data_IF_124531345151
#
_entry.id   IF_124531345151
#
_cell.length_a   1.000
_cell.length_b   1.000
_cell.length_c   1.000
_cell.angle_alpha   90.00
_cell.angle_beta   90.00
_cell.angle_gamma   90.00
#
_symmetry.space_group_name_H-M   'P 1'
#
loop_
_entity.id
_entity.type
_entity.pdbx_description
1 polymer ?
#
# COMPACT_ATOMS: atom_id res chain seq x y z
N UNK A 1 3.93 51.11 -45.96
CA UNK A 1 3.11 50.93 -45.37
C UNK A 1 2.50 51.55 -43.94
N UNK A 2 2.56 53.05 -43.26
CA UNK A 2 2.39 53.29 -42.37
C UNK A 2 0.50 53.32 -42.58
N UNK A 3 0.05 53.20 -41.32
CA UNK A 3 -1.48 53.52 -41.01
C UNK A 3 -2.75 52.26 -39.85
N UNK A 4 -1.61 51.09 -39.96
CA UNK A 4 -2.72 50.78 -38.87
C UNK A 4 -2.65 50.83 -37.55
N UNK A 5 -1.43 51.13 -36.97
CA UNK A 5 -0.98 51.59 -35.68
C UNK A 5 -1.25 52.45 -34.83
N UNK A 6 -1.92 53.61 -35.03
CA UNK A 6 -2.59 54.86 -34.83
C UNK A 6 -3.30 54.67 -33.54
N UNK A 7 -4.13 53.44 -33.74
CA UNK A 7 -5.55 53.52 -32.90
C UNK A 7 -5.01 52.43 -31.62
N UNK A 8 -4.90 52.59 -30.32
CA UNK A 8 -4.67 52.15 -29.18
C UNK A 8 -5.62 51.10 -28.87
N UNK A 9 -6.94 50.86 -29.19
CA UNK A 9 -8.26 50.20 -30.10
C UNK A 9 -8.07 48.90 -30.98
N UNK A 10 -7.49 49.46 -31.79
CA UNK A 10 -6.65 48.31 -32.65
C UNK A 10 -5.63 47.30 -32.10
N UNK A 11 -4.25 47.86 -31.83
CA UNK A 11 -3.82 47.39 -31.33
C UNK A 11 -3.85 46.43 -30.22
N UNK A 12 -4.82 46.74 -28.89
CA UNK A 12 -5.39 45.38 -27.90
C UNK A 12 -5.76 44.38 -28.53
N UNK A 13 -6.54 45.09 -29.61
CA UNK A 13 -7.49 43.94 -30.05
C UNK A 13 -7.15 42.79 -31.19
N UNK A 14 -5.68 43.29 -32.01
CA UNK A 14 -4.73 42.61 -32.80
C UNK A 14 -3.56 42.01 -31.64
N UNK A 15 -3.43 42.33 -30.59
CA UNK A 15 -2.26 41.60 -29.49
C UNK A 15 -3.28 40.37 -28.91
N UNK A 16 -4.34 40.45 -28.32
CA UNK A 16 -5.67 39.67 -28.11
C UNK A 16 -6.09 38.63 -28.69
N UNK A 17 -6.05 38.78 -29.79
CA UNK A 17 -6.01 37.97 -31.29
C UNK A 17 -5.12 36.96 -30.95
N UNK A 18 -3.71 37.49 -31.06
CA UNK A 18 -2.30 37.37 -31.19
C UNK A 18 -2.11 36.07 -30.53
N UNK A 19 -2.70 36.41 -29.04
CA UNK A 19 -2.98 35.68 -27.56
C UNK A 19 -3.28 34.30 -27.78
N UNK A 20 -4.83 34.95 -28.05
CA UNK A 20 -5.81 33.48 -28.37
C UNK A 20 -5.19 33.17 -29.01
N UNK A 21 -4.68 32.63 -30.20
CA UNK A 21 -3.89 31.26 -30.57
C UNK A 21 -2.97 30.95 -30.26
N UNK A 22 -2.64 31.18 -29.26
CA UNK A 22 -1.69 29.70 -28.35
C UNK A 22 -2.69 28.67 -27.81
N UNK A 23 -3.62 28.78 -27.50
CA UNK A 23 -4.28 27.53 -27.06
C UNK A 23 -4.84 26.99 -28.33
N UNK A 24 -5.39 26.80 -29.28
CA UNK A 24 -5.65 26.57 -30.47
C UNK A 24 -4.31 25.58 -30.87
N UNK A 25 -2.77 26.41 -31.09
CA UNK A 25 -1.58 25.61 -31.86
C UNK A 25 -1.13 24.69 -30.52
N UNK A 26 -1.53 25.04 -29.41
CA UNK A 26 -1.23 23.98 -28.16
C UNK A 26 -1.46 22.88 -28.64
N UNK A 27 -3.13 22.65 -28.94
CA UNK A 27 -4.27 21.94 -29.00
C UNK A 27 -3.25 20.81 -30.02
N UNK A 28 -3.14 21.46 -31.43
CA UNK A 28 -2.80 21.43 -32.45
C UNK A 28 -1.72 20.69 -32.48
N UNK A 29 -0.41 20.92 -31.56
CA UNK A 29 0.66 20.17 -31.09
C UNK A 29 0.79 19.13 -31.03
N UNK A 30 -0.22 18.41 -30.22
CA UNK A 30 -0.80 17.27 -29.06
C UNK A 30 -1.04 16.26 -30.36
N UNK A 31 -1.86 16.66 -31.09
CA UNK A 31 -1.89 15.40 -32.73
C UNK A 31 -0.42 14.73 -33.14
N UNK A 32 0.34 15.71 -32.98
CA UNK A 32 1.92 15.36 -33.70
C UNK A 32 3.12 14.90 -32.79
N UNK A 33 3.19 15.28 -31.17
CA UNK A 33 3.66 14.35 -30.08
C UNK A 33 2.40 14.65 -29.12
N UNK A 34 2.94 13.47 -28.17
CA UNK A 34 2.64 13.36 -26.78
C UNK A 34 3.64 13.24 -26.21
N UNK A 35 4.11 14.58 -24.78
CA UNK A 35 5.35 14.52 -24.78
C UNK A 35 5.09 13.74 -23.10
N UNK A 36 6.29 13.27 -22.83
CA UNK A 36 6.61 12.40 -21.45
C UNK A 36 5.75 13.64 -20.24
N UNK A 37 5.50 12.66 -19.18
CA UNK A 37 5.45 13.47 -17.90
C UNK A 37 6.85 14.30 -17.47
N UNK A 38 7.71 13.72 -17.77
CA UNK A 38 8.85 14.40 -17.43
C UNK A 38 9.08 16.00 -18.32
N UNK A 39 8.32 15.87 -19.51
CA UNK A 39 8.90 16.64 -19.87
C UNK A 39 7.92 18.29 -20.23
N UNK A 40 6.49 17.68 -19.95
CA UNK A 40 5.69 18.38 -19.74
C UNK A 40 6.05 19.20 -18.05
N UNK A 41 6.43 18.54 -17.00
CA UNK A 41 7.48 18.80 -16.01
C UNK A 41 8.47 19.68 -16.45
N UNK A 42 9.10 19.54 -16.75
CA UNK A 42 10.31 20.51 -17.55
C UNK A 42 9.61 21.96 -17.87
N UNK A 43 9.09 21.82 -18.72
CA UNK A 43 7.83 22.81 -19.97
C UNK A 43 6.88 23.79 -18.84
N UNK A 44 6.99 22.87 -17.89
CA UNK A 44 5.57 24.07 -16.57
C UNK A 44 6.82 24.65 -16.16
N UNK A 45 7.82 23.61 -15.29
CA UNK A 45 8.47 24.56 -14.09
C UNK A 45 9.48 25.70 -15.16
N UNK A 46 9.72 25.49 -16.27
CA UNK A 46 10.22 26.53 -17.27
C UNK A 46 9.47 27.85 -17.26
N UNK A 47 8.47 27.89 -17.89
CA UNK A 47 7.21 28.68 -18.00
C UNK A 47 6.94 29.29 -16.91
N UNK A 48 6.36 28.47 -15.62
CA UNK A 48 5.89 29.08 -14.30
C UNK A 48 7.17 29.89 -13.65
N UNK A 49 8.54 29.45 -13.69
CA UNK A 49 9.59 29.98 -13.30
C UNK A 49 10.11 31.56 -13.92
N UNK A 50 9.67 31.64 -15.12
CA UNK A 50 10.23 32.64 -16.15
C UNK A 50 9.10 33.54 -16.26
N UNK A 51 8.17 33.26 -15.80
CA UNK A 51 6.89 34.41 -15.28
C UNK A 51 6.68 34.91 -13.94
N UNK A 52 7.31 34.23 -13.19
CA UNK A 52 7.17 34.80 -12.06
C UNK A 52 8.63 35.55 -11.57
N UNK A 53 9.39 35.15 -12.20
CA UNK A 53 11.26 35.83 -12.17
C UNK A 53 10.47 37.29 -13.09
N UNK A 54 10.27 37.31 -14.29
CA UNK A 54 10.00 38.48 -14.76
C UNK A 54 8.59 39.37 -14.03
N UNK A 55 7.95 39.30 -13.76
CA UNK A 55 6.26 39.99 -12.56
C UNK A 55 7.49 40.56 -11.64
N UNK A 56 8.22 39.72 -10.80
CA UNK A 56 8.99 39.70 -9.46
C UNK A 56 9.97 40.92 -9.79
N UNK A 57 11.10 40.76 -11.22
CA UNK A 57 11.89 41.54 -11.21
C UNK A 57 11.10 42.61 -11.84
N UNK A 58 10.42 43.26 -12.53
CA UNK A 58 9.26 44.54 -12.56
C UNK A 58 8.17 45.36 -11.77
N UNK A 59 7.76 44.46 -10.81
CA UNK A 59 7.38 44.41 -9.85
C UNK A 59 8.81 45.27 -8.43
N UNK A 60 9.71 44.51 -8.25
CA UNK A 60 10.37 45.23 -7.49
C UNK A 60 12.03 45.86 -8.17
N UNK A 61 12.15 45.55 -9.12
CA UNK A 61 12.97 47.09 -9.58
C UNK A 61 12.26 48.40 -10.15
N UNK A 62 10.78 48.69 -9.97
CA UNK A 62 10.54 50.01 -10.34
C UNK A 62 10.25 50.26 -9.07
N UNK A 63 10.18 49.25 -7.52
CA UNK A 63 9.74 50.00 -6.11
C UNK A 63 11.32 50.33 -5.74
N UNK A 64 11.99 49.49 -5.64
CA UNK A 64 13.53 50.09 -5.03
C UNK A 64 14.09 50.80 -5.59
N UNK A 65 13.97 51.27 -6.85
CA UNK A 65 14.45 52.34 -7.60
C UNK A 65 13.84 53.80 -6.84
N UNK A 66 12.46 53.58 -6.31
CA UNK A 66 11.80 54.55 -5.74
C UNK A 66 11.87 54.83 -4.57
N UNK A 67 12.78 53.61 -3.65
CA UNK A 67 13.53 54.09 -2.48
C UNK A 67 12.28 53.27 -1.67
N UNK A 68 11.24 52.88 -1.85
CA UNK A 68 10.30 52.45 -1.43
C UNK A 68 10.59 50.90 -1.17
N UNK A 69 11.83 50.72 -0.57
CA UNK A 69 11.90 49.20 -0.16
C UNK A 69 11.15 48.19 1.08
N UNK A 70 10.84 48.75 2.07
CA UNK A 70 10.38 49.20 3.56
C UNK A 70 8.78 48.69 3.18
N UNK A 71 8.09 49.01 2.74
CA UNK A 71 6.37 48.55 2.16
C UNK A 71 6.43 47.60 1.29
N UNK A 72 7.38 47.62 0.29
CA UNK A 72 7.52 46.32 -0.39
C UNK A 72 7.72 44.73 0.08
N UNK A 73 8.98 45.12 0.79
CA UNK A 73 9.17 44.01 2.36
C UNK A 73 7.76 43.54 2.95
N UNK A 74 7.72 44.35 3.54
CA UNK A 74 6.24 43.91 4.38
C UNK A 74 4.94 43.35 3.49
N UNK A 75 4.24 43.66 2.06
CA UNK A 75 3.85 43.26 1.14
C UNK A 75 3.99 41.77 1.09
N UNK A 76 5.46 41.21 0.59
CA UNK A 76 6.04 40.29 0.66
C UNK A 76 5.83 39.16 1.64
N UNK A 77 6.20 40.16 2.88
CA UNK A 77 5.23 38.92 3.89
C UNK A 77 4.30 38.74 4.27
N UNK A 78 3.86 39.84 4.49
CA UNK A 78 1.99 39.95 4.24
C UNK A 78 1.28 38.91 3.59
N UNK A 79 1.88 38.80 2.15
CA UNK A 79 1.26 37.58 1.08
C UNK A 79 1.43 36.85 1.53
N UNK A 80 3.04 36.46 2.01
CA UNK A 80 3.27 34.74 2.27
C UNK A 80 2.71 34.42 3.38
N UNK A 81 2.22 35.01 4.14
CA UNK A 81 1.82 34.70 5.46
C UNK A 81 0.40 33.91 5.12
N UNK A 82 -0.44 35.18 4.32
CA UNK A 82 -1.47 34.67 3.67
C UNK A 82 -1.70 33.71 2.57
N UNK A 83 -0.68 33.16 2.12
CA UNK A 83 -0.92 31.91 1.30
C UNK A 83 -0.54 30.84 2.33
N UNK A 84 0.50 30.85 3.09
CA UNK A 84 0.28 29.81 4.00
C UNK A 84 -0.69 29.64 4.87
N UNK A 85 -1.46 30.62 5.47
CA UNK A 85 -2.98 30.44 5.83
C UNK A 85 -3.90 29.84 5.14
N UNK A 86 -4.27 30.19 4.06
CA UNK A 86 -5.08 29.76 3.03
C UNK A 86 -4.32 28.62 2.39
N UNK A 87 -3.44 28.03 2.43
CA UNK A 87 -3.02 27.16 1.91
C UNK A 87 -3.38 25.71 3.35
N UNK A 88 -3.18 25.83 4.41
CA UNK A 88 -3.67 25.04 5.63
C UNK A 88 -5.21 25.26 5.78
N UNK A 89 -5.59 26.28 5.52
CA UNK A 89 -7.50 26.08 5.19
C UNK A 89 -7.68 25.25 4.29
N UNK A 90 -7.01 25.21 3.24
CA UNK A 90 -7.61 24.37 1.99
C UNK A 90 -7.35 23.40 2.44
N UNK A 91 -5.90 22.67 3.00
CA UNK A 91 -5.50 21.21 3.54
C UNK A 91 -6.93 20.63 4.45
N UNK A 92 -7.12 21.32 5.34
CA UNK A 92 -8.11 21.35 6.35
C UNK A 92 -9.58 20.75 5.79
N UNK A 93 -9.35 21.76 4.81
CA UNK A 93 -11.18 21.54 4.45
C UNK A 93 -10.90 19.83 3.00
N UNK A 94 -9.54 19.00 3.12
CA UNK A 94 -9.78 18.17 2.30
C UNK A 94 -9.10 18.15 0.96
N UNK A 95 -8.13 19.22 1.03
CA UNK A 95 -7.57 19.04 -0.16
C UNK A 95 -6.42 18.22 -0.43
N UNK A 96 -6.30 17.32 0.45
CA UNK A 96 -5.72 16.26 0.00
C UNK A 96 -6.05 14.83 -0.57
N UNK A 97 -7.66 14.86 -1.16
CA UNK A 97 -8.25 14.27 -2.06
C UNK A 97 -7.95 15.10 -3.38
N UNK A 98 -7.35 16.21 -3.68
CA UNK A 98 -6.96 16.37 -4.62
C UNK A 98 -5.77 15.55 -6.27
N UNK A 99 -4.64 14.48 -5.29
CA UNK A 99 -3.85 14.16 -5.39
C UNK A 99 -3.87 12.58 -5.07
N UNK A 100 -4.08 11.74 -6.01
CA UNK A 100 -4.39 10.43 -5.65
C UNK A 100 -3.16 9.85 -5.45
N UNK A 101 -1.82 10.40 -4.89
CA UNK A 101 -0.92 9.70 -4.71
C UNK A 101 -0.74 10.58 -2.75
N UNK A 102 -1.37 11.63 -2.52
CA UNK A 102 -1.50 11.91 -1.03
C UNK A 102 -2.53 10.47 -0.48
N UNK A 103 -3.58 11.00 -0.64
CA UNK A 103 -4.72 10.13 -0.73
C UNK A 103 -4.35 8.72 -0.22
N UNK A 104 -3.78 7.73 -1.32
CA UNK A 104 -2.82 6.46 -1.35
C UNK A 104 -1.97 6.37 0.62
N UNK A 105 -1.21 7.51 0.50
CA UNK A 105 -0.36 7.67 1.82
C UNK A 105 -1.22 7.45 3.04
N UNK A 106 -2.45 7.81 3.43
CA UNK A 106 -3.10 7.78 4.34
C UNK A 106 -3.51 6.79 4.44
N UNK A 107 -4.49 5.86 3.32
CA UNK A 107 -4.87 4.92 3.34
C UNK A 107 -4.18 4.05 3.98
N UNK A 108 -2.61 3.78 3.35
CA UNK A 108 -1.68 2.42 3.73
C UNK A 108 -1.45 3.09 5.14
N UNK A 109 -1.39 4.10 5.85
CA UNK A 109 -1.28 4.51 6.88
C UNK A 109 -2.01 3.92 7.57
N UNK A 110 -3.57 4.32 7.83
CA UNK A 110 -4.34 3.27 8.22
C UNK A 110 -3.95 1.73 8.60
N UNK A 111 -4.22 1.34 7.12
CA UNK A 111 -3.91 -0.22 7.08
C UNK A 111 -3.28 -0.75 8.04
N UNK A 112 -1.87 -0.01 7.99
CA UNK A 112 -0.32 -0.45 8.87
C UNK A 112 -0.83 -0.65 9.80
N UNK A 113 -1.57 0.49 10.69
CA UNK A 113 -2.02 0.64 12.13
C UNK A 113 -3.16 -0.83 12.21
N UNK A 114 -3.82 -0.46 11.28
CA UNK A 114 -5.03 -1.94 11.57
C UNK A 114 -4.38 -3.05 11.84
N UNK A 115 -3.40 -3.19 10.74
CA UNK A 115 -2.93 -4.76 10.82
C UNK A 115 -1.98 -4.95 11.48
N UNK A 116 -1.56 -3.95 12.54
CA UNK A 116 -0.36 -3.89 13.43
C UNK A 116 -1.00 -4.36 14.73
N UNK A 117 -2.19 -3.91 14.90
CA UNK A 117 -3.09 -3.76 16.07
C UNK A 117 -3.83 -5.47 15.82
N UNK A 118 -4.46 -5.80 15.03
CA UNK A 118 -4.82 -7.14 14.32
C UNK A 118 -3.84 -8.79 14.58
N UNK A 119 -2.68 -8.08 13.97
CA UNK A 119 -1.49 -8.69 14.36
C UNK A 119 -1.17 -8.99 16.41
N UNK A 120 -1.35 -7.83 17.05
CA UNK A 120 -1.25 -7.68 18.47
C UNK A 120 -2.53 -8.78 18.93
N UNK A 121 -3.57 -9.12 18.70
CA UNK A 121 -4.59 -9.43 18.71
C UNK A 121 -5.29 -10.64 18.49
N UNK A 122 -4.10 -11.44 17.18
CA UNK A 122 -4.20 -12.59 16.97
C UNK A 122 -3.43 -13.48 18.20
N UNK A 123 -4.90 -14.89 18.10
CA UNK A 123 -4.42 -15.90 18.92
C UNK A 123 -2.60 -16.52 18.74
N UNK A 124 -2.51 -16.44 17.84
CA UNK A 124 -0.52 -16.89 17.02
C UNK A 124 0.47 -15.46 17.62
N UNK A 125 -0.21 -15.16 19.05
CA UNK A 125 1.23 -13.88 19.76
C UNK A 125 2.83 -14.75 19.60
N UNK A 126 3.11 -15.77 19.67
CA UNK A 126 3.84 -16.44 19.79
C UNK A 126 5.00 -16.48 18.62
N UNK A 127 4.59 -16.21 17.33
CA UNK A 127 5.44 -16.43 16.10
C UNK A 127 5.37 -14.83 15.66
N UNK A 128 4.58 -13.81 16.02
CA UNK A 128 4.60 -12.35 15.22
C UNK A 128 4.66 -11.62 16.50
N UNK A 129 4.63 -11.95 17.54
CA UNK A 129 5.06 -11.09 18.85
C UNK A 129 6.31 -10.61 18.75
N UNK A 130 7.72 -11.31 18.28
CA UNK A 130 8.81 -10.92 18.22
C UNK A 130 9.51 -10.50 16.55
N UNK A 131 8.65 -9.14 16.32
CA UNK A 131 8.75 -9.10 14.93
C UNK A 131 9.37 -7.75 14.79
N UNK A 132 10.25 -7.50 14.50
CA UNK A 132 11.15 -6.40 14.62
C UNK A 132 10.01 -4.93 13.49
N UNK A 133 10.50 -3.92 13.63
CA UNK A 133 9.49 -2.93 13.13
C UNK A 133 9.86 -2.95 11.29
N UNK A 134 11.29 -3.17 11.11
CA UNK A 134 11.33 -3.06 9.82
C UNK A 134 10.86 -4.57 8.97
N UNK A 135 10.79 -5.83 9.62
CA UNK A 135 10.32 -6.97 9.27
C UNK A 135 8.20 -7.16 9.25
N UNK A 136 7.87 -6.15 9.82
CA UNK A 136 6.62 -5.53 10.02
C UNK A 136 6.59 -4.64 9.25
N UNK A 137 7.36 -4.00 8.72
CA UNK A 137 6.89 -3.23 7.45
C UNK A 137 7.11 -3.34 6.29
N UNK A 138 7.90 -4.75 5.66
CA UNK A 138 8.01 -5.69 4.86
C UNK A 138 6.41 -6.54 4.64
N UNK A 139 5.76 -7.34 5.92
CA UNK A 139 4.79 -7.42 5.35
C UNK A 139 3.60 -6.53 5.29
N UNK A 140 3.63 -6.06 5.94
CA UNK A 140 2.55 -4.47 6.21
C UNK A 140 2.43 -3.99 4.54
N UNK A 141 3.02 -4.17 3.99
CA UNK A 141 3.85 -3.67 2.52
C UNK A 141 3.00 -4.12 1.74
N UNK A 142 2.53 -5.86 1.81
CA UNK A 142 2.12 -6.77 0.88
C UNK A 142 0.66 -7.19 1.15
N UNK A 143 0.31 -6.88 2.49
CA UNK A 143 -1.12 -7.29 3.33
C UNK A 143 -1.55 -6.22 2.11
N UNK A 144 -2.85 -7.34 2.17
CA UNK A 144 -4.21 -6.16 1.40
C UNK A 144 -5.46 -7.20 1.78
N UNK A 145 -6.34 -6.29 2.42
CA UNK A 145 -7.78 -6.59 2.55
C UNK A 145 -8.38 -6.88 1.86
N UNK A 146 -9.35 -8.54 1.78
CA UNK A 146 -10.16 -9.10 1.10
C UNK A 146 -11.51 -9.26 1.49
N UNK A 147 -12.84 -8.57 0.89
CA UNK A 147 -13.80 -9.09 1.14
C UNK A 147 -14.67 -9.75 0.58
N UNK A 148 -15.49 -10.70 1.53
CA UNK A 148 -16.32 -12.16 0.98
C UNK A 148 -17.47 -11.26 1.18
N UNK A 149 -18.50 -11.91 0.75
CA UNK A 149 -19.97 -12.19 0.88
C UNK A 149 -20.43 -13.33 1.94
N UNK A 150 -21.59 -13.30 2.62
CA UNK A 150 -22.25 -14.25 3.04
C UNK A 150 -22.40 -15.43 2.55
N UNK A 151 -21.72 -16.73 1.94
CA UNK A 151 -21.42 -17.65 1.61
C UNK A 151 -20.73 -18.05 0.77
N UNK A 152 -19.95 -17.00 0.41
CA UNK A 152 -18.76 -17.42 -0.25
C UNK A 152 -17.42 -17.80 0.55
N UNK A 153 -16.62 -19.29 -0.40
CA UNK A 153 -16.16 -19.44 -0.29
C UNK A 153 -14.40 -18.65 -0.21
N UNK A 154 -13.19 -18.89 0.98
CA UNK A 154 -12.03 -18.12 1.12
C UNK A 154 -11.54 -19.28 -0.19
N UNK A 155 -11.29 -20.25 0.58
CA UNK A 155 -10.73 -21.50 -0.14
C UNK A 155 -11.36 -23.04 0.14
N UNK A 156 -10.92 -23.97 -0.39
CA UNK A 156 -11.55 -25.26 -0.37
C UNK A 156 -10.65 -25.81 -0.30
N UNK A 157 -10.54 -26.91 1.08
CA UNK A 157 -10.17 -28.32 1.02
C UNK A 157 -9.22 -28.81 -0.03
N UNK A 158 -7.85 -29.15 0.25
CA UNK A 158 -6.84 -29.56 -0.88
C UNK A 158 -6.57 -28.52 -2.00
N UNK A 159 -6.60 -27.17 -1.52
CA UNK A 159 -6.11 -26.52 -2.20
C UNK A 159 -4.75 -25.87 -1.83
N UNK A 160 -3.62 -25.67 -2.49
CA UNK A 160 -2.58 -25.06 -1.73
C UNK A 160 -2.47 -23.90 -0.96
N UNK A 161 -1.85 -23.97 0.18
CA UNK A 161 -2.20 -22.75 0.80
C UNK A 161 -1.37 -21.58 0.27
N UNK A 162 -1.84 -20.78 -0.22
CA UNK A 162 -0.81 -19.58 -0.75
C UNK A 162 -1.15 -18.00 0.16
N UNK A 163 -1.94 -18.03 1.07
CA UNK A 163 -2.09 -16.90 1.85
C UNK A 163 -2.66 -17.73 3.60
N UNK A 164 -2.32 -17.10 4.40
CA UNK A 164 -2.52 -16.90 5.91
C UNK A 164 -3.58 -15.69 5.77
N UNK A 165 -4.65 -15.76 6.75
CA UNK A 165 -6.25 -14.90 6.66
C UNK A 165 -5.64 -14.50 7.85
N UNK A 166 -6.19 -13.39 8.27
CA UNK A 166 -6.55 -12.54 9.18
C UNK A 166 -8.06 -11.88 9.55
N UNK A 167 -9.04 -12.70 10.77
CA UNK A 167 -9.95 -11.67 10.13
C UNK A 167 -10.48 -10.79 11.37
N UNK A 168 -10.65 -9.79 10.34
CA UNK A 168 -11.02 -8.01 10.68
C UNK A 168 -12.30 -7.83 10.96
N UNK A 169 -13.25 -8.42 10.19
CA UNK A 169 -14.34 -7.78 10.52
C UNK A 169 -15.22 -9.74 10.35
N UNK A 170 -16.51 -9.46 10.89
CA UNK A 170 -17.37 -10.85 10.51
C UNK A 170 -16.99 -12.30 10.98
N UNK A 171 -17.36 -13.41 10.56
CA UNK A 171 -17.22 -14.61 10.93
C UNK A 171 -17.06 -15.93 9.88
N UNK A 172 -15.88 -16.88 9.66
CA UNK A 172 -15.76 -17.65 8.56
C UNK A 172 -16.65 -18.99 9.49
N UNK A 173 -17.46 -20.23 8.75
CA UNK A 173 -17.04 -21.76 8.98
C UNK A 173 -16.52 -21.82 8.48
N UNK A 174 -15.68 -23.60 9.28
CA UNK A 174 -14.73 -24.26 8.77
C UNK A 174 -15.55 -25.53 8.62
N UNK A 175 -16.13 -25.84 7.39
CA UNK A 175 -16.67 -27.15 6.91
C UNK A 175 -15.83 -28.12 6.45
N UNK A 176 -15.41 -29.51 7.06
CA UNK A 176 -14.95 -30.75 6.56
C UNK A 176 -15.86 -31.44 5.99
N UNK A 177 -15.31 -31.87 4.11
CA UNK A 177 -16.49 -32.97 3.84
C UNK A 177 -16.77 -33.93 4.47
N UNK A 178 -16.07 -34.96 5.21
CA UNK A 178 -15.78 -35.61 5.38
C UNK A 178 -16.89 -35.63 7.14
N UNK A 179 -16.88 -34.55 7.48
CA UNK A 179 -18.20 -34.61 8.73
C UNK A 179 -18.93 -33.53 8.15
N UNK A 180 -20.88 -33.93 7.64
CA UNK A 180 -21.33 -32.90 7.02
C UNK A 180 -21.90 -31.64 8.15
N UNK A 181 -21.63 -31.62 9.49
CA UNK A 181 -21.49 -30.51 10.18
C UNK A 181 -20.42 -29.05 10.17
N UNK A 182 -20.47 -28.07 10.26
CA UNK A 182 -19.70 -27.12 10.60
C UNK A 182 -18.34 -27.55 11.63
N UNK A 183 -17.61 -27.97 11.20
CA UNK A 183 -16.50 -28.41 12.53
C UNK A 183 -15.94 -27.46 13.35
N UNK A 184 -16.10 -25.53 13.07
CA UNK A 184 -15.60 -24.79 14.15
C UNK A 184 -16.19 -23.50 13.21
N UNK A 185 -16.44 -22.35 14.02
CA UNK A 185 -16.50 -20.92 13.34
C UNK A 185 -15.61 -20.30 14.12
N UNK A 186 -15.31 -19.56 13.47
CA UNK A 186 -13.70 -18.79 13.67
C UNK A 186 -14.55 -17.43 13.55
N UNK A 187 -13.60 -16.29 14.70
CA UNK A 187 -14.61 -15.12 14.82
C UNK A 187 -13.47 -14.08 14.42
N UNK A 188 -13.58 -13.00 14.83
CA UNK A 188 -12.96 -11.34 14.64
C UNK A 188 -11.66 -12.18 15.79
N UNK A 189 -10.51 -11.72 15.08
CA UNK A 189 -8.82 -11.94 14.97
C UNK A 189 -8.75 -13.25 15.25
N UNK A 190 -9.27 -14.07 15.20
CA UNK A 190 -8.89 -15.67 14.88
C UNK A 190 -7.65 -15.59 13.29
N UNK A 191 -7.06 -16.51 13.50
CA UNK A 191 -6.22 -17.28 11.76
C UNK A 191 -6.92 -18.16 11.19
N UNK A 192 -6.94 -17.61 9.87
CA UNK A 192 -7.22 -18.97 9.02
C UNK A 192 -6.13 -19.77 8.03
N UNK A 193 -5.54 -21.25 8.18
CA UNK A 193 -4.99 -21.40 7.43
C UNK A 193 -3.91 -21.42 8.01
N UNK A 194 -3.31 -21.01 9.11
CA UNK A 194 -2.04 -21.17 10.06
C UNK A 194 -1.24 -22.40 9.98
N UNK A 195 -1.94 -23.18 10.43
CA UNK A 195 -1.37 -24.72 9.89
C UNK A 195 -0.60 -25.59 8.75
N UNK A 196 -1.79 -24.97 7.64
CA UNK A 196 -1.55 -25.28 6.77
C UNK A 196 -0.31 -24.60 5.61
N UNK A 197 -0.62 -23.29 5.99
CA UNK A 197 0.62 -22.18 5.68
C UNK A 197 1.90 -22.46 6.15
N UNK A 198 2.30 -22.50 7.84
CA UNK A 198 3.54 -23.41 7.99
C UNK A 198 3.41 -24.53 7.98
N UNK A 199 3.02 -25.75 8.04
CA UNK A 199 3.53 -26.94 6.92
C UNK A 199 3.68 -26.96 6.04
N UNK A 200 3.14 -25.95 5.06
CA UNK A 200 3.22 -26.11 3.61
C UNK A 200 2.38 -27.38 3.27
N UNK A 201 1.65 -27.80 3.75
CA UNK A 201 0.30 -28.62 3.62
C UNK A 201 -0.76 -28.17 2.94
N UNK A 202 -1.39 -28.87 2.01
CA UNK A 202 -3.13 -28.26 1.60
C UNK A 202 -3.76 -27.60 2.61
N UNK A 203 -4.38 -27.16 2.66
CA UNK A 203 -5.78 -26.60 3.03
C UNK A 203 -6.78 -27.72 3.89
N UNK A 204 -6.81 -27.78 4.93
CA UNK A 204 -7.43 -29.27 5.58
C UNK A 204 -9.19 -29.05 5.35
N UNK A 205 -9.32 -27.51 5.58
CA UNK A 205 -11.32 -27.24 5.80
C UNK A 205 -11.40 -26.34 4.28
N UNK A 206 -12.72 -26.77 3.79
CA UNK A 206 -13.04 -25.53 3.16
C UNK A 206 -13.59 -24.59 4.23
N UNK A 207 -13.13 -23.16 4.08
CA UNK A 207 -13.17 -22.05 4.68
C UNK A 207 -14.50 -21.23 3.97
N UNK A 208 -15.48 -20.54 4.52
CA UNK A 208 -17.12 -20.87 4.18
C UNK A 208 -17.31 -19.08 5.09
N UNK A 209 -17.78 -17.79 4.46
CA UNK A 209 -17.87 -16.58 4.97
C UNK A 209 -19.71 -16.60 5.50
N UNK A 210 -19.56 -17.01 6.79
CA UNK A 210 -20.62 -17.26 7.62
C UNK A 210 -21.39 -16.14 7.46
N UNK A 211 -21.24 -14.47 7.46
CA UNK A 211 -21.62 -13.24 7.24
C UNK A 211 -20.81 -12.66 6.11
N UNK A 212 -20.78 -10.91 6.05
CA UNK A 212 -20.00 -10.29 5.14
C UNK A 212 -18.68 -10.42 6.45
N UNK A 213 -17.66 -10.69 5.63
CA UNK A 213 -16.44 -10.99 6.01
C UNK A 213 -15.37 -10.10 5.55
N UNK A 214 -14.36 -9.60 6.47
CA UNK A 214 -13.30 -9.16 5.94
C UNK A 214 -11.91 -9.51 6.53
N UNK A 215 -11.20 -10.29 5.18
CA UNK A 215 -10.51 -10.53 5.44
C UNK A 215 -8.76 -10.27 5.60
N UNK A 216 -7.69 -9.95 6.45
CA UNK A 216 -6.57 -9.76 5.50
C UNK A 216 -5.53 -10.70 5.22
N UNK A 217 -5.24 -10.40 4.02
CA UNK A 217 -4.48 -11.90 3.65
C UNK A 217 -2.31 -11.42 3.08
N UNK A 218 -1.91 -12.57 4.18
CA UNK A 218 -0.72 -12.11 4.18
C UNK A 218 -0.08 -13.78 3.16
N UNK A 219 0.37 -12.94 1.87
CA UNK A 219 1.32 -13.94 1.09
C UNK A 219 2.01 -14.76 1.71
N UNK A 220 2.36 -15.87 1.19
CA UNK A 220 2.97 -17.38 1.27
C UNK A 220 4.38 -16.60 1.34
N UNK A 221 4.34 -16.21 0.28
CA UNK A 221 5.63 -15.98 -0.67
C UNK A 221 6.34 -14.86 0.06
N UNK A 222 5.90 -13.73 0.84
CA UNK A 222 5.95 -12.96 1.01
C UNK A 222 6.91 -13.20 2.26
N UNK A 223 6.22 -13.94 3.22
CA UNK A 223 6.13 -14.10 4.94
C UNK A 223 8.12 -15.28 4.86
N UNK A 224 7.43 -16.53 3.98
CA UNK A 224 8.81 -16.77 3.75
C UNK A 224 10.06 -16.24 2.93
N UNK A 225 9.93 -15.26 1.82
CA UNK A 225 11.02 -14.46 1.73
C UNK A 225 11.32 -13.81 2.62
N UNK A 226 10.81 -13.26 3.86
CA UNK A 226 11.05 -12.58 5.06
C UNK A 226 11.94 -13.58 5.97
N UNK A 227 12.00 -14.77 5.60
CA UNK A 227 12.59 -15.67 7.22
C UNK A 227 14.20 -15.64 6.96
N UNK A 228 14.87 -15.57 5.63
CA UNK A 228 16.47 -15.18 5.72
C UNK A 228 16.82 -14.42 6.17
N UNK A 229 15.92 -13.09 5.89
CA UNK A 229 16.71 -11.89 6.45
C UNK A 229 16.04 -11.69 8.14
N UNK A 230 15.43 -12.31 8.99
CA UNK A 230 14.29 -12.38 10.43
C UNK A 230 15.03 -13.47 10.93
N UNK A 231 16.47 -13.77 11.68
CA UNK A 231 16.77 -14.87 12.73
C UNK A 231 15.59 -15.16 13.91
N UNK A 232 15.62 -14.03 14.71
CA UNK A 232 14.27 -13.77 15.49
C UNK A 232 12.82 -15.03 15.01
N UNK A 233 12.40 -14.26 13.65
CA UNK A 233 11.33 -15.20 13.35
C UNK A 233 11.53 -16.31 12.84
N UNK A 234 12.35 -16.99 11.91
CA UNK A 234 13.21 -18.01 11.85
C UNK A 234 13.22 -19.30 13.57
N UNK A 235 13.51 -18.68 14.19
CA UNK A 235 13.75 -19.23 15.63
C UNK A 235 12.21 -19.59 16.30
N UNK A 236 11.15 -18.39 15.84
CA UNK A 236 10.11 -18.55 16.73
C UNK A 236 9.24 -19.74 15.55
N UNK A 237 9.04 -19.60 14.48
CA UNK A 237 8.79 -20.79 13.42
C UNK A 237 9.38 -22.58 13.42
N UNK A 238 10.19 -22.06 13.85
CA UNK A 238 11.25 -23.36 14.41
C UNK A 238 10.14 -23.77 15.70
N UNK A 239 10.55 -23.21 16.41
CA UNK A 239 9.89 -23.72 17.99
C UNK A 239 8.54 -23.76 18.01
N UNK A 240 7.89 -23.26 16.94
CA UNK A 240 6.38 -23.88 16.68
C UNK A 240 6.37 -25.06 15.68
N UNK A 241 7.21 -25.07 14.97
CA UNK A 241 7.07 -26.43 14.51
C UNK A 241 7.41 -27.57 14.96
N UNK A 242 7.89 -27.50 16.12
CA UNK A 242 8.70 -28.53 17.02
C UNK A 242 7.28 -29.13 17.90
N UNK A 243 6.47 -27.68 18.27
CA UNK A 243 5.28 -27.70 19.22
C UNK A 243 4.49 -29.30 18.78
N UNK A 244 3.27 -29.49 20.09
CA UNK A 244 2.86 -30.89 19.82
C UNK A 244 1.26 -30.42 19.13
N UNK A 245 0.99 -29.05 18.86
CA UNK A 245 0.24 -28.92 18.00
C UNK A 245 0.27 -28.58 16.29
N UNK A 246 1.80 -28.88 15.83
CA UNK A 246 2.40 -29.09 14.73
C UNK A 246 2.31 -30.74 14.49
N UNK A 247 2.76 -31.23 15.42
CA UNK A 247 2.93 -33.11 15.53
C UNK A 247 1.45 -33.19 15.93
N UNK A 248 0.84 -33.17 16.31
CA UNK A 248 -0.52 -34.10 16.33
C UNK A 248 -1.18 -33.11 14.78
N UNK A 249 -1.09 -32.12 14.17
CA UNK A 249 -1.70 -32.03 13.06
C UNK A 249 -1.15 -32.59 11.86
N UNK A 250 -0.03 -32.67 11.91
CA UNK A 250 0.65 -34.00 10.86
C UNK A 250 0.63 -35.47 10.83
N UNK A 251 0.62 -35.61 12.16
CA UNK A 251 0.05 -37.17 12.35
C UNK A 251 -1.49 -37.60 12.14
N UNK A 252 -2.51 -36.80 12.96
CA UNK A 252 -3.84 -36.65 12.81
C UNK A 252 -4.43 -36.64 11.36
N UNK A 253 -4.46 -35.59 10.97
CA UNK A 253 -4.68 -35.06 9.44
C UNK A 253 -3.82 -35.55 8.40
N UNK A 254 -3.02 -35.31 8.54
CA UNK A 254 -2.00 -35.88 7.10
C UNK A 254 -1.24 -37.58 7.24
N UNK A 255 -1.93 -38.24 7.73
CA UNK A 255 -1.38 -39.87 8.26
C UNK A 255 0.07 -39.68 8.54
N UNK A 256 1.04 -38.82 8.67
CA UNK A 256 2.48 -39.11 9.00
C UNK A 256 2.79 -39.62 9.98
N UNK A 257 4.00 -41.00 9.58
CA UNK A 257 4.23 -41.42 11.06
C UNK A 257 5.20 -40.28 11.95
N UNK A 258 5.38 -40.63 13.38
CA UNK A 258 6.30 -40.04 13.78
C UNK A 258 7.74 -40.08 13.91
N UNK A 259 8.29 -41.53 13.26
CA UNK A 259 9.34 -41.17 12.52
C UNK A 259 9.53 -40.24 11.40
N UNK A 260 8.47 -39.92 10.32
CA UNK A 260 8.79 -39.08 9.51
C UNK A 260 8.57 -37.62 10.24
N UNK A 261 7.93 -37.41 10.97
CA UNK A 261 7.51 -35.85 11.58
C UNK A 261 9.18 -35.74 12.52
N UNK A 262 9.67 -36.95 12.98
CA UNK A 262 10.89 -36.92 13.56
C UNK A 262 11.98 -36.03 12.69
N UNK A 263 12.38 -36.96 11.66
CA UNK A 263 13.12 -36.27 10.76
C UNK A 263 13.00 -35.35 9.86
N UNK A 264 11.88 -34.76 9.81
CA UNK A 264 11.00 -33.77 9.40
C UNK A 264 11.89 -32.54 10.33
N UNK A 265 11.49 -32.68 11.62
CA UNK A 265 12.14 -31.71 12.75
C UNK A 265 13.70 -31.64 12.91
N UNK A 266 14.16 -32.83 12.49
CA UNK A 266 16.05 -33.08 12.67
C UNK A 266 16.46 -32.24 11.41
N UNK A 267 15.79 -32.40 10.07
CA UNK A 267 16.32 -32.12 8.79
C UNK A 267 16.70 -30.12 9.00
N UNK A 268 17.35 -29.73 9.83
CA UNK A 268 17.92 -28.81 10.41
C UNK A 268 18.26 -27.83 9.62
N UNK A 269 17.92 -27.94 8.23
CA UNK A 269 18.89 -26.55 7.41
C UNK A 269 18.04 -26.21 6.14
N UNK A 270 16.38 -25.96 6.35
CA UNK A 270 15.53 -25.45 5.04
C UNK A 270 15.24 -24.20 5.24
N UNK A 271 16.05 -23.29 6.34
CA UNK A 271 15.87 -21.91 6.42
C UNK A 271 17.22 -20.92 6.23
N UNK A 272 17.66 -21.37 5.12
CA UNK A 272 19.06 -19.87 4.87
C UNK A 272 19.88 -20.52 3.12
N UNK A 273 20.18 -19.40 2.35
CA UNK A 273 19.51 -18.19 1.36
C UNK A 273 19.12 -19.06 0.05
N UNK A 274 18.59 -19.31 -0.56
CA UNK A 274 18.09 -19.13 -2.11
C UNK A 274 16.89 -19.94 -2.61
N UNK A 275 16.61 -21.22 -1.71
CA UNK A 275 15.25 -21.49 -2.08
C UNK A 275 14.50 -21.86 -0.53
N UNK A 276 13.51 -21.57 -0.51
CA UNK A 276 12.76 -21.65 1.12
C UNK A 276 11.60 -22.86 0.41
N UNK A 277 12.35 -24.00 0.07
CA UNK A 277 11.66 -25.30 0.32
C UNK A 277 10.82 -25.30 1.77
N UNK A 278 9.95 -25.25 1.84
CA UNK A 278 9.34 -25.92 3.33
C UNK A 278 9.68 -27.65 2.53
N UNK A 279 10.04 -28.25 4.15
CA UNK A 279 9.81 -29.76 3.74
C UNK A 279 9.05 -30.10 3.55
N UNK A 280 8.56 -30.33 2.19
CA UNK A 280 7.22 -31.02 2.25
C UNK A 280 7.47 -32.29 2.76
N UNK A 281 6.13 -32.53 4.06
CA UNK A 281 6.00 -33.66 4.63
C UNK A 281 6.30 -35.35 3.71
N UNK A 282 5.58 -34.92 1.85
CA UNK A 282 5.21 -35.59 1.28
C UNK A 282 6.21 -35.79 0.15
N UNK A 283 6.95 -35.48 0.38
CA UNK A 283 8.39 -35.36 -0.19
C UNK A 283 9.26 -36.72 0.38
#
# INVERSE_FOLDING_TARGET
MPLIYDSTIVTALVLGLISACSLPLGTLTTLFWKPSDRDIAVLMSFGGGALLAALTLDLVAGTVAKGDFPPLAAGCIGGGLLFIGLNNIVNDFGGFLRKASTTMYHLRKQEYRKFRQILSLAKRTDVFCDLSDTDFKVLAKTIHLQNYKKGEIVFTKGDLCDNLYFIAKGSVSLLDPIDKVASKTLDKHDDLGWLAFITGTPYRFTARASEGVSLWALPKATFFNLLPDSPTLVHAVQRWLRSKEATDYLHTHHGLSFSAIIRWHDHEYILWPGEVCLPQPFQ
#
